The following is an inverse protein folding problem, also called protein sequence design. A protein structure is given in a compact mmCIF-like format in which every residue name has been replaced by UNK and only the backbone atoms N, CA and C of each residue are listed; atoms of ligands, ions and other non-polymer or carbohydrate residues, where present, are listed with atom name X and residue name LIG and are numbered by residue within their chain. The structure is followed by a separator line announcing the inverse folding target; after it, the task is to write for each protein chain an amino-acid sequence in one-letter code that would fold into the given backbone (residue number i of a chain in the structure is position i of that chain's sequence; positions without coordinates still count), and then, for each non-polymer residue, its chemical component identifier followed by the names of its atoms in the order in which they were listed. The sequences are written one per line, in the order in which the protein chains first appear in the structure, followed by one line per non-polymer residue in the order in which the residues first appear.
data_IF_110696829609
#
_entry.id   IF_110696829609
#
_cell.length_a   1.000
_cell.length_b   1.000
_cell.length_c   1.000
_cell.angle_alpha   90.00
_cell.angle_beta   90.00
_cell.angle_gamma   90.00
#
_symmetry.space_group_name_H-M   'P 1'
#
loop_
_entity.id
_entity.type
_entity.pdbx_description
1 polymer ?
#
# COMPACT_ATOMS: atom_id res chain seq x y z
N UNK A 1 6.36 4.05 5.81
CA UNK A 1 6.48 4.40 4.56
C UNK A 1 4.89 3.69 4.24
N UNK A 2 4.84 2.22 4.89
CA UNK A 2 3.94 1.65 4.92
C UNK A 2 2.74 1.78 6.15
N UNK A 3 3.49 1.43 6.94
CA UNK A 3 2.43 1.50 8.62
C UNK A 3 1.49 2.85 8.43
N UNK A 4 0.49 2.71 8.71
CA UNK A 4 -0.09 4.06 9.12
C UNK A 4 -0.36 4.27 8.00
N UNK A 5 0.12 4.21 6.49
CA UNK A 5 -0.82 4.77 5.60
C UNK A 5 -2.00 4.60 4.67
N UNK A 6 -2.72 5.16 4.99
CA UNK A 6 -4.28 5.30 4.16
C UNK A 6 -4.42 5.25 2.56
N UNK A 7 -3.77 5.21 2.27
CA UNK A 7 -3.31 5.31 0.78
C UNK A 7 -3.32 4.26 -0.04
N UNK A 8 -4.37 3.74 -1.04
CA UNK A 8 -4.69 2.53 -1.98
C UNK A 8 -3.16 1.97 -2.38
N UNK A 9 -3.34 0.74 -2.54
CA UNK A 9 -2.12 0.26 -2.86
C UNK A 9 -1.40 0.78 -4.19
N UNK A 10 -2.37 1.11 -4.95
CA UNK A 10 -1.64 1.85 -6.43
C UNK A 10 -0.95 2.81 -6.16
N UNK A 11 -1.45 3.83 -5.27
CA UNK A 11 -0.73 4.68 -5.03
C UNK A 11 -0.01 5.04 -3.66
N UNK A 12 -0.27 4.27 -2.86
CA UNK A 12 1.28 3.43 -1.79
C UNK A 12 2.44 3.24 -2.98
N UNK A 13 2.08 1.70 -3.60
CA UNK A 13 3.17 1.33 -4.48
C UNK A 13 3.84 2.69 -5.24
N UNK A 14 3.77 3.63 -5.79
CA UNK A 14 3.86 4.74 -6.84
C UNK A 14 4.46 5.30 -5.72
N UNK A 15 4.02 6.00 -4.28
CA UNK A 15 4.90 6.65 -3.92
C UNK A 15 6.21 5.97 -3.06
N UNK A 16 6.10 4.68 -2.79
CA UNK A 16 7.28 3.86 -2.34
C UNK A 16 8.22 3.80 -3.43
N UNK A 17 8.01 3.62 -4.70
CA UNK A 17 8.71 3.52 -5.63
C UNK A 17 9.33 4.75 -6.21
N UNK A 18 9.11 6.25 -6.08
CA UNK A 18 9.89 7.66 -6.63
C UNK A 18 10.52 7.63 -5.46
N UNK A 19 10.10 7.15 -4.23
CA UNK A 19 11.61 7.51 -3.02
C UNK A 19 11.90 6.53 -3.35
N UNK A 20 12.44 5.36 -3.57
CA UNK A 20 13.40 4.34 -3.73
C UNK A 20 13.68 4.66 -4.96
N UNK A 21 13.36 5.01 -6.28
CA UNK A 21 14.00 5.37 -7.57
C UNK A 21 15.03 6.90 -7.12
N UNK A 22 14.79 8.00 -6.14
CA UNK A 22 15.77 8.78 -6.02
C UNK A 22 16.96 8.38 -5.22
N UNK A 23 16.70 7.34 -4.02
CA UNK A 23 18.04 6.71 -3.56
C UNK A 23 18.93 6.28 -4.58
N UNK A 24 19.94 6.26 -5.05
CA UNK A 24 20.61 5.35 -5.95
C UNK A 24 20.74 4.03 -5.31
N UNK A 25 20.01 3.05 -5.94
CA UNK A 25 20.01 1.64 -5.67
C UNK A 25 21.04 1.14 -6.65
N UNK A 26 21.91 -0.01 -6.07
CA UNK A 26 22.34 -0.76 -7.16
C UNK A 26 21.98 -1.59 -7.42
N UNK A 27 20.74 -2.01 -7.41
CA UNK A 27 19.46 -2.80 -8.30
C UNK A 27 18.26 -1.97 -9.03
N UNK A 28 18.17 -2.34 -10.42
CA UNK A 28 16.66 -1.52 -10.72
C UNK A 28 15.30 -2.00 -9.71
N UNK A 29 14.77 -1.14 -9.25
CA UNK A 29 13.83 -0.94 -8.37
C UNK A 29 12.58 -0.53 -9.57
N UNK A 30 11.89 -1.58 -9.74
CA UNK A 30 10.12 -2.06 -10.09
C UNK A 30 8.74 -1.50 -9.57
N UNK A 31 8.45 -0.81 -10.57
CA UNK A 31 6.62 -1.10 -8.96
C UNK A 31 6.15 -2.34 -9.03
N UNK A 32 6.35 -3.10 -9.93
CA UNK A 32 6.09 -4.31 -9.58
C UNK A 32 6.40 -5.15 -8.13
N UNK A 33 8.27 -5.34 -8.25
CA UNK A 33 8.79 -5.50 -7.19
C UNK A 33 8.56 -4.79 -6.10
N UNK A 34 8.09 -3.43 -5.75
CA UNK A 34 7.53 -2.88 -5.07
C UNK A 34 6.19 -3.22 -4.54
N UNK A 35 5.09 -3.41 -5.48
CA UNK A 35 3.94 -4.04 -5.49
C UNK A 35 4.06 -5.54 -4.48
N UNK A 36 4.89 -6.31 -5.39
CA UNK A 36 5.24 -7.54 -4.79
C UNK A 36 5.50 -7.79 -2.99
N UNK A 37 6.88 -6.57 -2.54
CA UNK A 37 7.17 -6.59 -1.29
C UNK A 37 5.82 -5.88 -0.44
N UNK A 38 5.12 -4.94 -0.45
CA UNK A 38 4.50 -4.16 -0.42
C UNK A 38 3.28 -5.40 0.56
N UNK A 39 2.79 -6.64 -0.61
CA UNK A 39 1.81 -7.37 -0.57
C UNK A 39 2.35 -8.56 0.11
N UNK A 40 3.72 -8.76 0.15
CA UNK A 40 4.50 -9.72 0.89
C UNK A 40 4.35 -9.64 2.58
N UNK A 41 4.93 -7.74 3.01
CA UNK A 41 5.21 -7.77 3.99
C UNK A 41 3.77 -7.14 5.06
N UNK A 42 2.98 -6.31 4.10
CA UNK A 42 1.85 -5.48 4.72
C UNK A 42 0.89 -6.00 4.54
N UNK A 43 -0.39 -6.09 5.06
CA UNK A 43 -1.75 -5.86 5.13
C UNK A 43 -2.77 -4.34 4.88
N UNK A 44 -4.05 -4.51 4.75
CA UNK A 44 -4.88 -3.24 4.81
C UNK A 44 -5.54 -3.61 5.46
N UNK A 45 -6.11 -2.71 6.48
CA UNK A 45 -7.10 -3.23 7.30
C UNK A 45 -7.83 -2.29 7.48
N UNK A 46 -9.55 -2.70 7.32
CA UNK A 46 -10.51 -1.66 7.44
C UNK A 46 -11.03 -1.23 8.75
N UNK A 47 -11.22 -0.30 9.25
CA UNK A 47 -11.91 0.03 10.85
C UNK A 47 -12.93 0.73 10.62
N UNK A 48 -14.05 -0.17 11.01
CA UNK A 48 -15.65 0.97 10.52
C UNK A 48 -16.23 -0.11 9.88
N UNK A 49 -17.59 -0.25 8.92
CA UNK A 49 -17.88 -1.30 7.97
C UNK A 49 -17.75 -0.81 6.42
N UNK A 50 -16.70 -1.82 6.10
CA UNK A 50 -16.04 -1.44 5.03
C UNK A 50 -17.56 -1.84 3.44
N UNK A 51 -17.43 -1.67 2.53
CA UNK A 51 -18.55 -1.86 1.53
C UNK A 51 -17.38 -2.91 0.76
N UNK A 52 -18.42 -4.48 1.12
CA UNK A 52 -18.23 -5.93 1.07
C UNK A 52 -18.08 -5.88 -0.17
N UNK A 53 -18.54 -5.21 -1.77
CA UNK A 53 -18.19 -5.01 -3.03
C UNK A 53 -17.29 -4.38 -3.34
N UNK A 54 -16.43 -3.36 -2.43
CA UNK A 54 -15.03 -2.74 -3.05
C UNK A 54 -13.92 -3.62 -2.74
N UNK A 55 -13.38 -3.07 -3.47
CA UNK A 55 -11.95 -3.93 -3.65
C UNK A 55 -10.97 -3.31 -2.49
N UNK A 56 -10.48 -4.14 -1.58
CA UNK A 56 -10.54 -4.15 -0.40
C UNK A 56 -8.81 -2.99 -0.26
N UNK A 57 -8.19 -3.40 -1.38
CA UNK A 57 -6.66 -2.73 -1.85
C UNK A 57 -6.74 -1.61 -2.39
N UNK A 58 -8.00 -1.16 -3.09
CA UNK A 58 -8.08 0.02 -4.14
C UNK A 58 -9.06 0.75 -2.70
N UNK A 59 -9.86 0.53 -2.31
CA UNK A 59 -11.15 1.14 -1.74
C UNK A 59 -10.29 2.43 -0.80
N UNK A 60 -10.71 3.66 -1.22
CA UNK A 60 -10.44 5.14 -0.24
C UNK A 60 -11.93 5.72 0.10
N UNK A 61 -13.05 5.47 -0.25
CA UNK A 61 -14.37 5.49 0.22
C UNK A 61 -14.17 6.01 2.03
N UNK A 62 -14.79 7.46 2.13
CA UNK A 62 -14.83 7.82 3.78
C UNK A 62 -15.84 6.92 4.55
N UNK A 63 -16.53 5.83 4.05
CA UNK A 63 -17.06 4.83 4.89
C UNK A 63 -16.43 4.32 5.84
N UNK A 64 -14.86 3.96 5.68
CA UNK A 64 -14.53 3.17 6.39
C UNK A 64 -12.97 3.50 6.08
N UNK A 65 -12.02 3.49 7.84
CA UNK A 65 -10.89 3.87 7.42
C UNK A 65 -9.99 2.89 7.16
N UNK A 66 -9.19 3.41 6.36
CA UNK A 66 -7.92 2.34 5.77
C UNK A 66 -6.72 2.36 6.51
N UNK A 67 -6.00 1.31 6.80
CA UNK A 67 -4.38 1.93 7.27
C UNK A 67 -3.60 0.29 6.85
N UNK A 68 -2.95 0.59 6.77
CA UNK A 68 -1.43 -0.37 6.07
C UNK A 68 -0.67 -0.88 7.39
N UNK A 69 -0.91 -2.02 7.68
CA UNK A 69 0.15 -2.75 8.93
C UNK A 69 0.54 -3.46 8.08
N UNK A 70 2.11 -3.62 8.96
CA UNK A 70 2.77 -4.88 8.62
C UNK A 70 2.21 -6.16 9.28
N UNK A 71 2.54 -7.34 8.60
CA UNK A 71 2.07 -8.49 8.65
C UNK A 71 3.00 -9.11 10.41
N UNK A 72 2.33 -9.71 11.15
CA UNK A 72 3.30 -10.32 11.82
C UNK A 72 3.88 -11.69 11.89
#
# INVERSE_FOLDING_TARGET
FLEESELPLSRLVYDIYEKLKVAALVEPVTCASVKSSVLSVGQRMAYGVPNSEADVLEDHSESCFWCWETRE
#
